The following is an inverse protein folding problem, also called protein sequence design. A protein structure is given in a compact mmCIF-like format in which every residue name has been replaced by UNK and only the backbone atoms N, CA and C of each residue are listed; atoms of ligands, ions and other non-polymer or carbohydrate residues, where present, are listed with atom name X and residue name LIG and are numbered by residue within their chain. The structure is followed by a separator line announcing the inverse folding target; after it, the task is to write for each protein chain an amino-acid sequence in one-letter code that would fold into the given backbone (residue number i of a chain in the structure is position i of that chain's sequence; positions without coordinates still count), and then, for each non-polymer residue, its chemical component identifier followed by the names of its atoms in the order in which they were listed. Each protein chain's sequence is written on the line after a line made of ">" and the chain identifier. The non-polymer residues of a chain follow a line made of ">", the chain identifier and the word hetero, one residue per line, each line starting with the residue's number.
data_IF_174496944046
#
_entry.id   IF_174496944046
#
_cell.length_a   1.000
_cell.length_b   1.000
_cell.length_c   1.000
_cell.angle_alpha   90.00
_cell.angle_beta   90.00
_cell.angle_gamma   90.00
#
_symmetry.space_group_name_H-M   'P 1'
#
loop_
_entity.id
_entity.type
_entity.pdbx_description
1 polymer ?
#
# COMPACT_ATOMS: atom_id res chain seq x y z
N UNK A 1 -34.67 -14.17 -9.51
CA UNK A 1 -34.13 -13.63 -8.11
C UNK A 1 -33.11 -12.91 -8.88
N UNK A 2 -32.60 -11.32 -9.02
CA UNK A 2 -31.27 -10.86 -9.37
C UNK A 2 -30.28 -11.84 -8.71
N UNK A 3 -29.28 -12.05 -9.80
CA UNK A 3 -28.14 -12.11 -9.32
C UNK A 3 -27.10 -11.72 -8.36
N UNK A 4 -26.63 -12.53 -6.92
CA UNK A 4 -26.17 -11.57 -6.13
C UNK A 4 -24.72 -10.91 -6.84
N UNK A 5 -24.44 -9.34 -6.28
CA UNK A 5 -23.81 -8.63 -6.60
C UNK A 5 -22.31 -8.67 -5.74
N UNK A 6 -22.88 -8.71 -4.18
CA UNK A 6 -22.18 -8.41 -3.09
C UNK A 6 -22.22 -9.80 -2.68
N UNK A 7 -20.28 -9.97 -2.10
CA UNK A 7 -20.45 -11.15 -0.94
C UNK A 7 -20.12 -9.94 0.56
N UNK A 8 -20.30 -10.11 1.36
CA UNK A 8 -20.19 -9.47 2.61
C UNK A 8 -19.41 -10.66 3.41
N UNK A 9 -18.45 -9.96 3.84
CA UNK A 9 -17.66 -11.18 5.49
C UNK A 9 -17.72 -10.28 6.90
N UNK A 10 -18.07 -11.49 7.31
CA UNK A 10 -18.31 -10.51 8.68
C UNK A 10 -17.21 -11.43 9.77
N UNK A 11 -16.43 -11.05 10.51
CA UNK A 11 -15.32 -12.08 11.09
C UNK A 11 -15.44 -11.62 13.09
N UNK A 12 -15.61 -12.06 13.93
CA UNK A 12 -15.44 -11.92 15.42
C UNK A 12 -14.38 -12.89 15.45
N UNK A 13 -13.12 -12.23 16.17
CA UNK A 13 -11.72 -12.34 16.11
C UNK A 13 -11.18 -12.04 17.76
N UNK A 14 -11.10 -13.07 19.10
CA UNK A 14 -10.64 -13.00 20.35
C UNK A 14 -9.21 -12.36 20.14
N UNK A 15 -8.27 -11.43 20.62
CA UNK A 15 -6.98 -10.81 21.01
C UNK A 15 -6.45 -11.13 22.30
N UNK A 16 -5.87 -12.00 22.77
CA UNK A 16 -5.32 -11.50 23.66
C UNK A 16 -4.85 -10.11 24.45
N UNK A 17 -4.09 -9.80 25.35
CA UNK A 17 -4.04 -8.17 26.12
C UNK A 17 -2.58 -7.69 24.96
N UNK A 18 -2.95 -7.50 23.69
CA UNK A 18 -1.70 -7.11 22.54
C UNK A 18 -2.54 -5.69 22.24
N UNK A 19 -1.17 -4.95 22.27
CA UNK A 19 -1.51 -3.85 21.24
C UNK A 19 -1.29 -3.62 19.97
N UNK A 20 -2.62 -4.14 19.29
CA UNK A 20 -2.60 -4.33 17.92
C UNK A 20 -2.58 -3.11 16.85
N UNK A 21 -2.84 -1.81 17.37
CA UNK A 21 -2.88 -1.02 17.09
C UNK A 21 -2.88 0.44 17.75
N UNK A 22 -1.97 1.81 17.14
CA UNK A 22 -1.65 2.60 17.89
C UNK A 22 -2.02 3.86 17.34
N UNK A 23 -2.18 5.15 18.13
CA UNK A 23 -2.03 6.44 17.85
C UNK A 23 -0.68 7.29 17.69
N UNK A 24 -1.03 8.55 17.50
CA UNK A 24 0.36 9.10 17.29
C UNK A 24 1.07 9.66 18.64
N UNK A 25 0.24 9.49 19.15
CA UNK A 25 1.07 9.13 21.05
C UNK A 25 1.29 7.92 21.71
N UNK A 26 1.45 6.97 20.25
CA UNK A 26 1.69 5.61 21.11
C UNK A 26 0.65 4.80 22.44
N UNK A 27 -0.08 5.41 22.15
CA UNK A 27 -1.67 4.50 22.56
C UNK A 27 -2.35 3.47 22.04
N UNK A 28 -3.12 3.08 22.52
CA UNK A 28 -4.40 2.06 21.97
C UNK A 28 -5.26 2.87 21.16
N UNK A 29 -5.24 2.57 19.72
CA UNK A 29 -6.23 3.48 18.90
C UNK A 29 -7.59 2.97 19.28
N UNK A 30 -8.50 3.61 20.01
CA UNK A 30 -10.05 3.79 20.09
C UNK A 30 -10.90 4.57 19.63
N UNK A 31 -12.25 4.02 19.62
CA UNK A 31 -13.46 4.73 19.29
C UNK A 31 -14.23 4.93 20.18
N UNK A 32 -15.81 6.00 20.22
CA UNK A 32 -16.92 5.68 20.98
C UNK A 32 -17.66 4.71 20.27
N UNK A 33 -18.13 3.56 20.57
CA UNK A 33 -19.18 2.66 19.96
C UNK A 33 -19.79 2.13 21.40
N UNK A 34 -21.65 2.56 21.18
CA UNK A 34 -22.60 1.74 21.98
C UNK A 34 -22.58 2.54 23.20
N UNK A 35 -21.83 4.18 23.59
CA UNK A 35 -21.79 4.54 24.96
C UNK A 35 -20.51 4.01 25.35
N UNK A 36 -19.43 3.44 25.58
CA UNK A 36 -18.69 3.16 25.44
C UNK A 36 -17.33 3.24 24.42
N UNK A 37 -16.22 3.19 25.47
CA UNK A 37 -14.83 3.46 24.60
C UNK A 37 -14.54 1.76 24.29
N UNK A 38 -14.28 1.38 23.29
CA UNK A 38 -13.93 0.25 22.45
C UNK A 38 -12.21 0.70 21.40
N UNK A 39 -11.48 -0.41 21.85
CA UNK A 39 -10.27 -0.20 20.93
C UNK A 39 -10.69 -0.92 19.63
N UNK A 40 -9.74 -0.04 18.69
CA UNK A 40 -9.84 -0.25 17.23
C UNK A 40 -8.91 -0.66 16.31
N UNK A 41 -8.96 -1.52 15.92
CA UNK A 41 -7.77 -1.83 14.77
C UNK A 41 -8.47 -1.07 13.56
N UNK A 42 -7.85 -0.15 12.96
CA UNK A 42 -7.81 0.79 11.32
C UNK A 42 -7.71 0.14 10.41
N UNK A 43 -9.36 0.73 9.64
CA UNK A 43 -8.80 -0.72 8.36
C UNK A 43 -6.93 -0.37 7.62
N UNK A 44 -6.84 0.69 7.44
CA UNK A 44 -5.68 0.45 6.76
C UNK A 44 -4.75 0.19 7.45
N UNK A 45 -4.58 -0.80 8.67
CA UNK A 45 -3.70 -1.28 9.68
C UNK A 45 -3.99 -2.85 9.19
N UNK A 46 -5.52 -3.43 9.05
CA UNK A 46 -5.37 -4.60 8.25
C UNK A 46 -5.65 -4.67 6.50
N UNK A 47 -5.82 -3.75 6.14
CA UNK A 47 -5.24 -3.51 4.85
C UNK A 47 -3.92 -3.68 4.50
N UNK A 48 -2.98 -3.30 5.34
CA UNK A 48 -1.48 -3.39 4.96
C UNK A 48 -1.29 -4.77 5.59
N UNK A 49 -1.48 -4.99 7.05
CA UNK A 49 -0.99 -6.17 6.93
C UNK A 49 -1.75 -7.38 6.14
N UNK A 50 -2.75 -7.63 5.53
CA UNK A 50 -3.32 -8.60 4.78
C UNK A 50 -2.46 -8.73 2.86
N UNK A 51 -2.33 -7.35 2.79
CA UNK A 51 -1.01 -6.98 1.78
C UNK A 51 0.20 -7.48 1.83
N UNK A 52 0.77 -7.60 3.00
CA UNK A 52 1.98 -7.69 3.69
C UNK A 52 2.52 -9.44 4.02
N UNK A 53 1.16 -10.07 4.09
CA UNK A 53 1.66 -11.25 4.52
C UNK A 53 2.13 -11.81 3.73
N UNK A 54 3.39 -12.90 4.24
CA UNK A 54 4.27 -13.54 3.50
C UNK A 54 4.10 -15.02 4.33
N UNK A 55 3.17 -15.90 4.24
CA UNK A 55 2.49 -17.01 4.70
C UNK A 55 1.84 -17.69 3.55
N UNK A 56 1.24 -19.03 3.86
CA UNK A 56 0.78 -19.54 3.02
C UNK A 56 -0.66 -18.97 2.60
N UNK A 57 -1.41 -17.95 3.21
CA UNK A 57 -2.59 -17.09 3.30
C UNK A 57 -2.28 -16.47 2.67
N UNK A 58 -1.35 -15.62 2.06
CA UNK A 58 -1.20 -14.37 1.55
C UNK A 58 -2.44 -14.31 0.65
N UNK A 59 -2.81 -12.99 0.29
CA UNK A 59 -3.33 -12.50 -0.76
C UNK A 59 -3.17 -12.93 -2.41
N UNK A 60 -1.33 -12.49 -2.40
CA UNK A 60 -0.60 -12.90 -3.74
C UNK A 60 -0.84 -14.31 -4.02
N UNK A 61 -0.89 -15.44 -3.05
CA UNK A 61 -1.29 -16.46 -3.50
C UNK A 61 -2.56 -17.26 -4.11
N UNK A 62 -3.63 -16.19 -3.86
CA UNK A 62 -4.86 -16.07 -4.74
C UNK A 62 -4.65 -16.32 -6.39
N UNK A 63 -5.29 -17.55 -6.62
CA UNK A 63 -5.31 -17.53 -8.10
C UNK A 63 -5.76 -16.03 -8.84
N UNK A 64 -5.39 -15.62 -9.88
CA UNK A 64 -5.80 -14.65 -10.36
C UNK A 64 -5.30 -13.10 -9.77
N UNK A 65 -4.76 -13.09 -8.89
CA UNK A 65 -4.27 -12.00 -7.43
C UNK A 65 -3.22 -11.56 -8.38
N UNK A 66 -3.52 -9.69 -8.47
CA UNK A 66 -2.68 -8.82 -8.78
C UNK A 66 -2.06 -8.23 -7.91
N UNK A 67 -0.84 -7.63 -8.43
CA UNK A 67 0.32 -7.24 -7.16
C UNK A 67 -0.25 -5.83 -7.35
N UNK A 68 0.06 -5.14 -6.18
CA UNK A 68 0.02 -3.50 -6.40
C UNK A 68 1.26 -2.86 -5.59
N UNK A 69 2.06 -1.85 -5.96
CA UNK A 69 3.16 -1.14 -5.19
C UNK A 69 2.07 0.11 -4.76
N UNK A 70 2.81 0.39 -3.87
CA UNK A 70 2.71 2.15 -2.90
C UNK A 70 3.93 2.86 -2.94
N UNK A 71 4.02 3.36 -3.40
CA UNK A 71 5.37 3.95 -2.99
C UNK A 71 5.18 5.42 -4.08
N UNK A 72 6.58 6.67 -3.26
CA UNK A 72 7.11 7.83 -3.86
C UNK A 72 8.05 7.45 -4.78
N UNK A 73 8.54 6.45 -4.70
CA UNK A 73 9.90 6.25 -5.75
C UNK A 73 9.52 5.26 -6.70
N UNK A 74 8.36 4.99 -7.27
CA UNK A 74 7.80 4.17 -8.10
C UNK A 74 8.01 3.69 -9.35
N UNK A 75 8.66 5.40 -9.90
CA UNK A 75 9.20 5.29 -11.41
C UNK A 75 10.98 4.66 -11.03
N UNK A 76 11.26 5.21 -9.85
CA UNK A 76 12.89 4.71 -9.80
C UNK A 76 13.01 3.02 -9.80
N UNK A 77 12.20 2.47 -8.85
CA UNK A 77 12.22 1.39 -8.45
C UNK A 77 11.67 0.41 -9.52
N UNK A 78 10.56 0.93 -10.31
CA UNK A 78 9.82 0.26 -10.92
C UNK A 78 10.24 -0.09 -12.28
N UNK A 79 10.88 1.40 -13.21
CA UNK A 79 11.73 1.38 -14.50
C UNK A 79 12.69 1.55 -14.53
N UNK A 80 13.38 2.61 -13.61
CA UNK A 80 14.91 3.17 -13.70
C UNK A 80 15.95 2.14 -13.29
N UNK A 81 15.55 1.36 -12.41
CA UNK A 81 16.39 0.38 -11.96
C UNK A 81 16.82 -0.50 -12.41
N UNK A 82 15.18 -1.06 -13.34
CA UNK A 82 15.37 -2.18 -14.14
C UNK A 82 15.91 -1.58 -15.51
N UNK A 83 16.29 -0.34 -15.74
CA UNK A 83 16.69 0.09 -17.38
C UNK A 83 18.29 0.58 -17.08
N UNK A 84 18.78 -0.25 -15.68
CA UNK A 84 20.16 0.43 -15.27
C UNK A 84 21.42 -0.29 -16.35
N UNK A 85 21.03 -1.73 -16.41
CA UNK A 85 21.82 -2.50 -16.93
C UNK A 85 22.01 -2.50 -18.62
N UNK A 86 20.95 -1.74 -18.69
CA UNK A 86 20.50 -2.14 -20.55
C UNK A 86 20.62 -0.92 -21.03
N UNK A 87 20.88 0.81 -20.86
CA UNK A 87 20.79 1.71 -21.06
C UNK A 87 22.14 2.63 -20.80
N UNK A 88 22.97 3.59 -21.58
CA UNK A 88 24.09 4.76 -20.75
C UNK A 88 23.22 4.65 -19.75
N UNK A 89 24.59 5.24 -18.73
CA UNK A 89 24.42 6.50 -17.97
C UNK A 89 23.95 7.64 -17.53
N UNK A 90 24.40 8.09 -19.07
CA UNK A 90 23.94 9.57 -19.38
C UNK A 90 22.34 9.48 -19.67
N UNK A 91 21.86 8.36 -20.59
CA UNK A 91 20.93 8.47 -21.30
C UNK A 91 19.80 8.10 -20.08
N UNK A 92 20.04 7.52 -19.00
CA UNK A 92 19.26 6.68 -18.05
C UNK A 92 19.06 8.21 -17.12
N UNK A 93 19.69 9.50 -17.25
CA UNK A 93 19.64 10.41 -16.22
C UNK A 93 18.55 11.30 -17.20
N UNK A 94 18.49 11.59 -18.18
CA UNK A 94 17.36 11.59 -18.93
C UNK A 94 16.18 11.25 -18.89
N UNK A 95 15.91 10.15 -19.15
CA UNK A 95 14.94 9.09 -18.62
C UNK A 95 14.37 9.73 -17.46
N UNK A 96 15.18 9.62 -16.45
CA UNK A 96 14.56 9.35 -15.27
C UNK A 96 14.15 10.82 -14.86
N UNK A 97 15.02 11.68 -15.05
CA UNK A 97 13.92 13.33 -14.99
C UNK A 97 12.73 13.65 -15.81
N UNK A 98 12.54 12.84 -17.07
CA UNK A 98 12.25 13.02 -17.73
C UNK A 98 10.22 12.01 -17.54
N UNK A 99 10.28 10.87 -17.06
CA UNK A 99 9.30 10.27 -16.36
C UNK A 99 9.13 10.25 -14.61
N UNK A 100 10.02 11.15 -14.14
CA UNK A 100 9.71 11.70 -13.39
C UNK A 100 8.75 12.78 -13.11
N UNK A 101 9.00 13.76 -14.15
CA UNK A 101 8.31 14.88 -13.92
C UNK A 101 6.64 14.66 -14.88
N UNK A 102 7.09 13.60 -15.85
CA UNK A 102 5.98 12.79 -16.10
C UNK A 102 4.46 12.39 -15.32
N UNK A 103 4.86 11.51 -14.64
CA UNK A 103 4.72 11.15 -13.77
C UNK A 103 4.04 11.78 -12.09
N UNK A 104 4.84 12.49 -11.56
CA UNK A 104 4.31 13.38 -10.62
C UNK A 104 4.46 14.59 -10.69
N UNK A 105 4.34 15.03 -11.50
CA UNK A 105 4.00 16.80 -12.21
C UNK A 105 5.53 17.35 -11.99
N UNK A 106 5.36 18.89 -11.33
CA UNK A 106 6.06 19.73 -10.93
C UNK A 106 6.47 19.39 -9.46
N UNK A 107 5.81 18.26 -8.75
CA UNK A 107 6.56 17.84 -8.11
C UNK A 107 7.31 16.43 -7.86
N UNK A 108 8.07 15.87 -9.20
CA UNK A 108 8.84 15.16 -9.28
C UNK A 108 9.82 15.37 -9.48
N UNK A 109 10.70 16.65 -8.54
CA UNK A 109 12.28 17.46 -8.80
C UNK A 109 12.11 17.00 -7.02
N UNK A 110 11.82 16.47 -6.69
CA UNK A 110 12.50 16.09 -5.07
C UNK A 110 11.77 14.74 -4.38
N UNK A 111 12.51 13.81 -3.69
CA UNK A 111 11.91 12.68 -3.60
C UNK A 111 10.38 12.75 -2.31
N UNK A 112 11.14 14.14 -1.38
CA UNK A 112 9.85 14.45 -0.49
C UNK A 112 9.07 15.09 -0.88
N UNK A 113 8.79 15.87 -1.90
CA UNK A 113 6.99 16.28 -2.46
C UNK A 113 6.77 15.42 -3.44
N UNK A 114 7.44 14.18 -3.72
CA UNK A 114 6.50 13.19 -4.38
C UNK A 114 5.19 12.64 -4.05
N UNK A 115 4.22 12.73 -4.38
CA UNK A 115 2.56 12.03 -3.97
C UNK A 115 3.37 10.88 -4.20
N UNK A 116 2.59 10.20 -3.16
CA UNK A 116 2.31 8.66 -2.82
C UNK A 116 1.56 7.75 -3.97
N UNK A 117 2.25 7.54 -4.81
CA UNK A 117 0.89 6.59 -5.96
C UNK A 117 1.20 5.24 -5.75
N UNK A 118 -0.50 4.50 -5.98
CA UNK A 118 -0.20 3.25 -6.02
C UNK A 118 -0.58 2.83 -7.79
N UNK A 119 0.37 1.75 -8.03
CA UNK A 119 0.62 1.48 -9.36
C UNK A 119 0.13 -0.43 -9.27
N UNK A 120 -1.18 -1.07 -9.78
CA UNK A 120 -1.38 -2.11 -9.98
C UNK A 120 -0.30 -2.63 -10.96
N UNK A 121 -0.16 -4.20 -10.61
CA UNK A 121 0.25 -5.21 -11.55
C UNK A 121 -0.45 -5.41 -12.81
N UNK A 122 0.31 -5.54 -14.39
CA UNK A 122 -0.42 -6.40 -15.13
C UNK A 122 -1.20 -6.91 -15.40
#
# INVERSE_FOLDING_TARGET
>A
MPDPRFLQIHTLSPYTAALLNRDDSGLAKRLPFGGVMRTRVSSQCLKRHWRMADDPLAIERIDGSAGAHRSRELVTKLVIDKLRESVPEADLKLIDEAFQKAVYGDKGTSKASRQTLLLGAP
#
